data_IF_301232960254
#
_entry.id   IF_301232960254
#
_cell.length_a   1.000
_cell.length_b   1.000
_cell.length_c   1.000
_cell.angle_alpha   90.00
_cell.angle_beta   90.00
_cell.angle_gamma   90.00
#
_symmetry.space_group_name_H-M   'P 1'
#
loop_
_entity.id
_entity.type
_entity.pdbx_description
1 polymer ?
#
# COMPACT_ATOMS: atom_id res chain seq x y z
N UNK A 1 13.73 -24.06 23.82
CA UNK A 1 13.37 -23.14 23.82
C UNK A 1 13.97 -21.90 22.66
N UNK A 2 13.79 -21.64 21.50
CA UNK A 2 14.79 -20.95 20.58
C UNK A 2 15.21 -19.35 20.79
N UNK A 3 14.54 -19.01 21.46
CA UNK A 3 15.05 -17.37 22.22
C UNK A 3 14.57 -17.13 23.93
N UNK A 4 15.34 -17.78 24.45
CA UNK A 4 14.83 -18.11 26.03
C UNK A 4 14.93 -17.18 26.60
N UNK A 5 15.57 -15.59 26.40
CA UNK A 5 15.97 -14.49 27.24
C UNK A 5 14.63 -13.74 27.25
N UNK A 6 13.43 -13.93 26.88
CA UNK A 6 12.22 -13.36 27.03
C UNK A 6 11.19 -14.94 28.06
N UNK A 7 10.61 -14.14 28.88
CA UNK A 7 9.45 -15.23 28.88
C UNK A 7 7.93 -15.18 28.14
N UNK A 8 8.09 -15.61 27.09
CA UNK A 8 7.39 -15.66 25.81
C UNK A 8 5.61 -15.36 26.22
N UNK A 9 5.13 -16.37 27.39
CA UNK A 9 3.91 -16.60 27.77
C UNK A 9 3.32 -15.35 28.62
N UNK A 10 4.45 -14.81 29.20
CA UNK A 10 4.19 -13.97 30.42
C UNK A 10 4.03 -12.35 29.28
N UNK A 11 5.18 -12.38 28.96
CA UNK A 11 4.82 -11.12 27.41
C UNK A 11 3.80 -10.96 26.64
N UNK A 12 3.21 -12.57 26.23
CA UNK A 12 2.09 -12.19 25.35
C UNK A 12 0.80 -12.00 26.23
N UNK A 13 1.15 -12.56 27.57
CA UNK A 13 -0.20 -12.46 28.20
C UNK A 13 -0.29 -11.02 28.52
N UNK A 14 0.66 -10.56 28.70
CA UNK A 14 0.35 -8.81 29.20
C UNK A 14 0.04 -7.89 27.79
N UNK A 15 0.61 -8.47 26.65
CA UNK A 15 0.69 -7.46 25.23
C UNK A 15 -0.92 -7.74 24.79
N UNK A 16 -1.53 -9.32 25.03
CA UNK A 16 -2.62 -9.13 24.46
C UNK A 16 -3.86 -9.48 25.41
N UNK A 17 -3.59 -9.09 26.60
CA UNK A 17 -4.93 -9.00 27.94
C UNK A 17 -5.71 -7.45 27.58
N UNK A 18 -7.34 -8.35 27.73
CA UNK A 18 -7.70 -9.67 28.34
C UNK A 18 -7.32 -11.13 27.58
N UNK A 19 -7.06 -10.83 26.17
CA UNK A 19 -7.48 -12.14 25.76
C UNK A 19 -6.38 -13.35 26.34
N UNK A 20 -6.90 -14.68 26.56
CA UNK A 20 -6.25 -15.58 27.53
C UNK A 20 -4.98 -15.99 26.27
N UNK A 21 -3.93 -16.32 26.71
CA UNK A 21 -2.95 -16.87 26.05
C UNK A 21 -2.55 -18.07 26.59
N UNK A 22 -1.87 -19.53 26.10
CA UNK A 22 -1.81 -20.16 26.51
C UNK A 22 -0.54 -20.83 25.69
N UNK A 23 0.44 -21.88 26.16
CA UNK A 23 1.43 -22.24 25.31
C UNK A 23 0.95 -22.96 23.84
N UNK A 24 0.31 -23.73 23.93
CA UNK A 24 -0.28 -23.68 22.70
C UNK A 24 -0.80 -23.17 21.50
N UNK A 25 -0.51 -22.06 21.82
CA UNK A 25 -1.06 -20.96 20.71
C UNK A 25 -0.01 -21.03 19.19
N UNK A 26 -0.62 -20.67 18.61
CA UNK A 26 0.51 -20.70 16.99
C UNK A 26 1.14 -18.86 16.54
N UNK A 27 2.23 -19.10 16.70
CA UNK A 27 2.89 -18.11 16.41
C UNK A 27 3.60 -17.95 14.69
N UNK A 28 3.33 -17.05 14.17
CA UNK A 28 3.88 -17.15 12.76
C UNK A 28 5.42 -16.05 12.90
N UNK A 29 6.59 -16.73 13.24
CA UNK A 29 8.26 -16.21 12.52
C UNK A 29 8.13 -16.38 11.84
N UNK A 30 8.72 -14.44 11.73
CA UNK A 30 9.38 -14.48 10.16
C UNK A 30 10.94 -14.55 10.16
N UNK A 31 11.42 -14.40 11.42
CA UNK A 31 12.77 -14.57 11.06
C UNK A 31 13.37 -14.95 13.09
N UNK A 32 13.87 -16.25 12.04
CA UNK A 32 14.23 -17.28 13.74
C UNK A 32 15.72 -16.79 14.35
N UNK A 33 15.98 -16.51 13.34
CA UNK A 33 17.80 -15.85 13.67
C UNK A 33 18.00 -14.42 14.32
N UNK A 34 17.22 -13.81 13.70
CA UNK A 34 16.76 -12.18 14.69
C UNK A 34 16.59 -12.73 15.93
N UNK A 35 15.70 -13.46 16.23
CA UNK A 35 15.41 -13.69 17.27
C UNK A 35 16.48 -14.37 18.55
N UNK A 36 17.01 -15.40 17.85
CA UNK A 36 18.09 -16.43 18.52
C UNK A 36 19.06 -15.22 18.89
N UNK A 37 19.40 -13.95 17.92
CA UNK A 37 20.55 -13.06 18.16
C UNK A 37 20.19 -12.40 19.59
N UNK A 38 18.85 -11.80 18.98
CA UNK A 38 18.29 -10.76 19.97
C UNK A 38 18.21 -11.66 21.49
N UNK A 39 17.77 -12.54 21.93
CA UNK A 39 17.95 -13.10 22.61
C UNK A 39 19.28 -13.96 23.83
N UNK A 40 20.31 -13.46 23.00
CA UNK A 40 21.24 -13.78 22.99
C UNK A 40 22.35 -11.98 23.75
N UNK A 41 21.82 -10.51 22.77
CA UNK A 41 22.44 -9.66 23.14
C UNK A 41 21.66 -9.36 24.89
N UNK A 42 20.04 -10.12 25.03
CA UNK A 42 19.27 -9.56 26.39
C UNK A 42 19.77 -10.14 27.22
N UNK A 43 20.24 -11.48 27.18
CA UNK A 43 21.00 -12.55 28.24
C UNK A 43 22.08 -11.73 28.51
N UNK A 44 22.94 -11.18 27.36
CA UNK A 44 24.14 -10.51 27.94
C UNK A 44 24.27 -9.14 28.68
N UNK A 45 22.94 -8.79 28.14
CA UNK A 45 23.20 -6.80 28.73
C UNK A 45 22.10 -7.11 30.15
N UNK A 46 21.05 -8.30 30.34
CA UNK A 46 19.92 -8.17 31.26
C UNK A 46 20.36 -7.60 32.48
N UNK A 47 21.84 -7.83 32.92
CA UNK A 47 22.08 -6.48 34.41
C UNK A 47 22.55 -5.29 33.61
N UNK A 48 23.18 -5.11 32.71
CA UNK A 48 23.20 -3.53 32.52
C UNK A 48 22.14 -2.69 32.42
N UNK A 49 22.37 -1.44 32.33
CA UNK A 49 21.50 -0.19 32.53
C UNK A 49 21.38 -0.14 31.24
N UNK A 50 21.49 -0.69 29.80
CA UNK A 50 21.84 -0.15 28.31
C UNK A 50 20.02 -0.86 28.13
N UNK A 51 19.55 -1.83 28.24
CA UNK A 51 18.35 -2.59 27.78
C UNK A 51 17.09 -1.14 28.60
N UNK A 52 17.55 -0.75 29.57
CA UNK A 52 16.50 0.07 30.08
C UNK A 52 16.40 1.37 29.66
N UNK A 53 17.85 2.11 29.56
CA UNK A 53 18.22 3.17 28.21
C UNK A 53 17.29 3.39 27.06
N UNK A 54 17.77 1.96 26.49
CA UNK A 54 17.25 1.67 25.00
C UNK A 54 15.66 1.38 25.24
N UNK A 55 14.61 1.29 25.82
CA UNK A 55 13.58 1.00 26.16
C UNK A 55 12.92 2.29 26.80
N UNK A 56 13.85 3.47 27.51
CA UNK A 56 13.28 4.62 27.39
C UNK A 56 13.63 5.23 26.21
N UNK A 57 14.60 5.24 25.36
CA UNK A 57 14.62 6.10 24.33
C UNK A 57 13.73 5.62 23.09
N UNK A 58 13.11 4.37 23.49
CA UNK A 58 11.59 3.88 22.23
C UNK A 58 10.47 4.79 22.96
N UNK A 59 10.34 4.62 24.05
CA UNK A 59 9.60 5.50 24.86
C UNK A 59 9.06 6.88 24.56
N UNK A 60 10.19 7.41 24.61
CA UNK A 60 10.40 8.79 24.34
C UNK A 60 10.08 9.18 22.62
N UNK A 61 10.95 8.14 22.09
CA UNK A 61 10.97 8.54 20.41
C UNK A 61 9.29 8.45 20.36
N UNK A 62 8.74 7.94 20.83
CA UNK A 62 7.25 7.29 20.36
C UNK A 62 6.41 8.58 20.97
N UNK A 63 6.48 9.30 21.90
CA UNK A 63 5.74 10.03 22.36
C UNK A 63 6.15 11.28 22.69
N UNK A 64 7.49 11.59 22.14
CA UNK A 64 7.64 13.47 21.36
C UNK A 64 6.90 13.89 20.75
N UNK A 65 6.43 12.93 19.73
CA UNK A 65 5.73 13.92 18.57
C UNK A 65 4.27 14.79 19.42
N UNK A 66 3.94 14.31 20.45
CA UNK A 66 3.19 14.86 21.39
C UNK A 66 3.39 15.95 22.37
N UNK A 67 4.56 16.21 22.73
CA UNK A 67 5.31 17.21 23.33
C UNK A 67 5.45 18.24 22.59
N UNK A 68 6.11 19.30 23.89
CA UNK A 68 6.56 21.05 23.12
C UNK A 68 7.55 20.82 21.91
N UNK A 69 7.42 22.40 21.50
CA UNK A 69 8.12 22.83 20.50
C UNK A 69 9.60 22.05 20.84
N UNK A 70 10.58 21.88 21.80
CA UNK A 70 11.77 21.80 21.81
C UNK A 70 12.31 20.18 21.78
N UNK A 71 10.88 19.51 21.51
CA UNK A 71 10.90 17.97 21.17
C UNK A 71 10.89 17.81 19.82
N UNK A 72 9.82 18.76 19.44
CA UNK A 72 9.57 18.67 17.88
C UNK A 72 11.02 19.32 17.01
N UNK A 73 11.25 20.20 17.38
CA UNK A 73 12.95 20.96 17.00
C UNK A 73 14.06 19.34 16.75
N UNK A 74 14.21 19.03 17.91
CA UNK A 74 15.53 17.76 18.26
C UNK A 74 14.78 16.86 17.44
N UNK A 75 13.62 16.92 17.26
CA UNK A 75 13.47 15.75 16.37
C UNK A 75 13.44 16.09 14.89
N UNK A 76 13.39 17.04 14.32
CA UNK A 76 13.85 17.75 13.19
C UNK A 76 14.97 17.56 12.90
N UNK A 77 16.10 18.40 13.83
CA UNK A 77 17.22 18.41 13.94
C UNK A 77 17.78 16.76 13.67
N UNK A 78 17.27 15.61 14.17
CA UNK A 78 17.43 14.40 13.86
C UNK A 78 17.36 13.63 12.60
N UNK A 79 15.74 14.45 11.79
CA UNK A 79 15.59 14.30 10.89
C UNK A 79 16.64 14.58 9.71
N UNK A 80 16.72 15.76 9.63
CA UNK A 80 17.58 16.37 8.65
C UNK A 80 19.25 15.96 8.21
N UNK A 81 19.54 15.53 9.78
CA UNK A 81 20.93 14.83 10.09
C UNK A 81 21.38 13.60 9.09
N UNK A 82 20.07 12.70 9.52
CA UNK A 82 19.80 11.27 8.80
C UNK A 82 19.42 11.58 7.66
N UNK A 83 18.36 12.10 7.21
CA UNK A 83 17.48 12.07 5.67
C UNK A 83 18.13 13.34 4.83
N UNK A 84 18.91 14.17 4.92
CA UNK A 84 19.28 15.14 4.47
C UNK A 84 17.54 15.96 4.59
N UNK A 85 17.92 17.08 3.12
CA UNK A 85 16.43 17.38 2.74
C UNK A 85 15.41 16.53 2.82
N UNK A 86 15.46 15.47 2.56
CA UNK A 86 13.87 14.52 3.13
C UNK A 86 13.48 14.63 4.05
N UNK A 87 14.52 14.97 5.26
CA UNK A 87 14.21 14.93 6.19
C UNK A 87 13.44 16.26 6.81
N UNK A 88 13.62 17.41 6.67
CA UNK A 88 12.49 18.58 6.96
C UNK A 88 11.37 18.44 5.98
N UNK A 89 10.99 17.63 5.37
CA UNK A 89 9.89 17.39 4.50
C UNK A 89 9.14 15.81 5.18
N UNK A 90 9.75 15.30 6.04
CA UNK A 90 9.08 14.61 6.66
C UNK A 90 8.40 15.02 7.85
N UNK A 91 8.55 16.49 8.51
CA UNK A 91 8.09 16.66 9.56
C UNK A 91 7.21 17.61 8.65
N UNK A 92 5.48 18.10 8.73
CA UNK A 92 5.26 18.71 8.41
C UNK A 92 5.52 20.49 8.98
N UNK A 93 5.90 21.44 8.12
CA UNK A 93 6.26 22.76 8.66
C UNK A 93 5.02 23.33 9.49
N UNK A 94 3.60 23.44 8.76
CA UNK A 94 2.72 23.97 9.39
C UNK A 94 2.21 23.48 10.40
N UNK A 95 1.84 23.98 11.77
CA UNK A 95 1.06 23.43 12.89
C UNK A 95 -0.19 22.70 12.28
N UNK A 96 -1.16 23.27 11.60
CA UNK A 96 -2.43 22.60 11.01
C UNK A 96 -2.40 21.33 10.22
N UNK A 97 -1.29 21.21 9.51
CA UNK A 97 -1.05 19.75 8.65
C UNK A 97 -0.09 18.66 9.68
N UNK A 98 0.29 19.20 10.70
CA UNK A 98 0.87 18.31 11.83
C UNK A 98 -0.28 17.64 12.46
N UNK A 99 -1.08 19.01 13.09
CA UNK A 99 -2.67 18.35 13.48
C UNK A 99 -3.34 17.32 12.66
N UNK A 100 -3.52 17.84 11.42
CA UNK A 100 -4.38 16.64 10.44
C UNK A 100 -4.05 15.32 10.34
N UNK A 101 -2.23 15.50 9.84
CA UNK A 101 -1.52 14.38 10.30
C UNK A 101 -1.91 13.35 11.16
N UNK A 102 -1.62 14.19 12.24
CA UNK A 102 -1.69 13.49 13.86
C UNK A 102 -3.34 12.42 13.65
N UNK A 103 -4.00 13.38 13.49
CA UNK A 103 -5.42 13.16 13.47
C UNK A 103 -5.94 12.00 12.97
N UNK A 104 -5.14 12.10 11.27
CA UNK A 104 -5.54 11.14 10.56
C UNK A 104 -4.97 9.47 11.08
N UNK A 105 -3.93 9.66 11.48
CA UNK A 105 -3.01 8.27 11.78
C UNK A 105 -4.23 7.71 13.47
N UNK A 106 -4.73 8.55 14.14
CA UNK A 106 -5.94 7.58 15.19
C UNK A 106 -7.40 7.49 14.21
N UNK A 107 -7.86 8.81 13.56
CA UNK A 107 -9.12 8.68 13.07
C UNK A 107 -9.39 7.83 11.95
N UNK A 108 -8.85 7.63 11.62
CA UNK A 108 -8.20 7.28 9.59
C UNK A 108 -10.25 6.75 9.10
N UNK A 109 -10.68 6.10 9.62
CA UNK A 109 -12.40 5.56 9.09
C UNK A 109 -13.14 6.80 9.94
N UNK A 110 -12.95 7.30 10.46
CA UNK A 110 -14.04 8.86 10.78
C UNK A 110 -13.78 9.86 9.53
N UNK A 111 -12.51 9.62 9.55
CA UNK A 111 -11.70 11.10 8.22
C UNK A 111 -12.27 10.08 6.98
N UNK A 112 -11.76 8.90 6.82
CA UNK A 112 -12.04 8.44 5.38
C UNK A 112 -13.07 8.53 5.10
N UNK A 113 -14.30 8.29 6.27
CA UNK A 113 -15.72 8.55 5.48
C UNK A 113 -15.98 9.82 5.17
N UNK A 114 -15.99 11.17 6.04
CA UNK A 114 -16.09 12.24 5.53
C UNK A 114 -15.13 12.39 4.44
N UNK A 115 -13.97 12.51 4.54
CA UNK A 115 -13.12 12.85 2.78
C UNK A 115 -13.29 12.10 1.20
N UNK A 116 -13.94 10.42 1.73
CA UNK A 116 -14.44 10.24 0.41
C UNK A 116 -15.90 10.47 0.14
N UNK A 117 -16.58 10.78 0.77
CA UNK A 117 -17.86 11.59 0.30
C UNK A 117 -17.47 12.90 -0.91
N UNK A 118 -16.57 13.50 -0.49
CA UNK A 118 -16.06 14.95 -1.05
C UNK A 118 -15.91 14.55 -2.28
N UNK A 119 -15.16 13.58 -2.07
CA UNK A 119 -13.73 13.70 -3.44
C UNK A 119 -14.27 12.01 -4.47
N UNK A 120 -14.97 10.99 -3.92
CA UNK A 120 -15.09 9.95 -4.44
C UNK A 120 -16.34 10.01 -5.11
N UNK A 121 -17.45 10.92 -5.67
CA UNK A 121 -18.78 10.74 -6.12
C UNK A 121 -19.77 9.38 -6.87
N UNK A 122 -20.52 9.13 -7.11
CA UNK A 122 -21.00 7.63 -7.46
C UNK A 122 -20.33 7.54 -8.95
N UNK A 123 -20.51 9.16 -9.59
CA UNK A 123 -20.16 8.89 -11.22
C UNK A 123 -18.37 8.61 -11.17
N UNK A 124 -17.48 9.49 -10.84
CA UNK A 124 -16.02 8.40 -10.84
C UNK A 124 -15.67 7.31 -10.37
N UNK A 125 -16.49 6.79 -9.76
CA UNK A 125 -16.70 5.15 -9.46
C UNK A 125 -17.29 4.43 -10.32
N UNK A 126 -18.38 4.58 -10.61
CA UNK A 126 -18.62 4.11 -12.30
C UNK A 126 -17.94 4.12 -13.23
N UNK A 127 -17.02 5.29 -13.64
CA UNK A 127 -16.41 5.62 -15.09
C UNK A 127 -15.01 4.66 -14.62
N UNK A 128 -14.36 4.63 -13.29
CA UNK A 128 -13.27 3.95 -12.57
C UNK A 128 -13.38 2.76 -12.99
N UNK A 129 -14.79 1.92 -12.90
CA UNK A 129 -14.75 0.86 -12.88
C UNK A 129 -15.07 0.54 -14.40
N UNK A 130 -15.67 0.60 -15.19
CA UNK A 130 -15.98 0.84 -16.88
C UNK A 130 -14.18 1.10 -16.95
N UNK A 131 -13.49 1.80 -16.62
CA UNK A 131 -12.23 1.94 -17.19
C UNK A 131 -11.17 0.86 -17.08
N UNK A 132 -11.19 -0.07 -16.00
CA UNK A 132 -10.95 -0.78 -15.46
C UNK A 132 -11.15 -2.12 -16.15
N UNK A 133 -12.47 -2.48 -16.40
CA UNK A 133 -12.97 -3.72 -17.13
C UNK A 133 -12.62 -3.38 -18.66
N UNK A 134 -12.02 -2.66 -19.33
CA UNK A 134 -11.38 -2.19 -20.35
C UNK A 134 -10.06 -2.69 -20.23
N UNK A 135 -9.09 -2.38 -19.26
CA UNK A 135 -7.86 -2.92 -18.93
C UNK A 135 -7.41 -3.91 -18.38
N UNK A 136 -8.42 -4.99 -18.03
CA UNK A 136 -8.92 -6.11 -17.67
C UNK A 136 -9.05 -6.91 -19.06
N UNK A 137 -9.65 -6.42 -19.98
CA UNK A 137 -9.84 -6.88 -21.41
C UNK A 137 -9.03 -6.81 -22.30
N UNK A 138 -8.15 -5.77 -22.28
CA UNK A 138 -6.69 -5.49 -22.84
C UNK A 138 -5.80 -6.52 -22.49
N UNK A 139 -5.58 -6.88 -21.21
CA UNK A 139 -4.72 -7.25 -20.59
C UNK A 139 -4.80 -8.80 -21.36
N UNK A 140 -6.26 -9.55 -20.74
CA UNK A 140 -6.17 -10.91 -21.53
C UNK A 140 -6.13 -11.11 -23.19
N UNK A 141 -6.12 -9.57 -23.80
CA UNK A 141 -6.12 -9.81 -25.24
C UNK A 141 -4.45 -10.43 -25.31
N UNK A 142 -3.75 -9.45 -24.72
CA UNK A 142 -2.44 -8.96 -24.69
C UNK A 142 -1.96 -10.70 -24.26
N UNK A 143 -2.26 -11.13 -23.39
CA UNK A 143 -1.76 -12.57 -22.89
C UNK A 143 -2.35 -13.78 -24.30
N UNK A 144 -3.00 -13.47 -25.15
CA UNK A 144 -3.28 -14.17 -26.22
C UNK A 144 -1.98 -13.88 -27.33
N UNK A 145 -1.51 -12.97 -26.96
CA UNK A 145 -0.22 -12.64 -28.18
C UNK A 145 1.58 -12.95 -27.42
N UNK A 146 1.57 -12.91 -26.26
CA UNK A 146 2.83 -13.46 -25.61
C UNK A 146 3.00 -14.97 -26.01
N UNK A 147 4.71 -14.96 -26.34
CA UNK A 147 4.77 -16.22 -27.24
C UNK A 147 5.70 -16.97 -26.25
N UNK A 148 6.02 -16.60 -24.87
CA UNK A 148 6.62 -17.64 -23.88
C UNK A 148 5.67 -18.35 -23.15
N UNK A 149 4.68 -18.20 -23.11
CA UNK A 149 3.70 -18.90 -22.11
C UNK A 149 2.77 -20.32 -23.22
N UNK A 150 2.55 -21.43 -22.81
CA UNK A 150 1.71 -22.16 -23.75
C UNK A 150 0.57 -22.06 -23.09
N UNK A 151 -0.27 -22.70 -24.27
CA UNK A 151 -1.50 -22.49 -24.18
C UNK A 151 -2.45 -22.72 -22.56
N UNK A 152 -1.69 -23.70 -22.05
CA UNK A 152 -2.56 -24.39 -20.51
C UNK A 152 -2.22 -23.02 -19.63
N UNK A 153 -0.77 -22.54 -19.63
CA UNK A 153 -0.68 -21.58 -18.72
C UNK A 153 -1.17 -20.38 -18.87
N UNK A 154 -1.37 -19.95 -20.25
CA UNK A 154 -2.00 -18.87 -20.94
C UNK A 154 -3.74 -18.95 -20.22
N UNK A 155 -4.25 -19.76 -20.48
CA UNK A 155 -5.63 -20.24 -19.92
C UNK A 155 -5.93 -20.29 -18.28
N UNK A 156 -4.64 -20.43 -17.90
CA UNK A 156 -4.76 -20.39 -16.15
C UNK A 156 -4.14 -19.07 -15.71
N UNK A 157 -3.71 -17.93 -16.50
CA UNK A 157 -3.15 -16.59 -16.87
C UNK A 157 -4.68 -15.85 -16.40
N UNK A 158 -5.37 -16.30 -17.58
CA UNK A 158 -6.86 -15.16 -17.88
C UNK A 158 -7.69 -15.98 -16.62
N UNK A 159 -8.01 -17.20 -16.44
CA UNK A 159 -8.66 -17.48 -15.05
C UNK A 159 -7.85 -16.64 -13.98
N UNK A 160 -7.03 -16.22 -13.76
CA UNK A 160 -6.33 -15.35 -12.45
C UNK A 160 -7.20 -14.52 -12.79
N UNK A 161 -6.54 -13.36 -13.87
CA UNK A 161 -7.17 -12.21 -13.81
C UNK A 161 -8.67 -12.06 -13.63
N UNK A 162 -9.62 -13.08 -14.11
CA UNK A 162 -10.83 -13.24 -14.05
C UNK A 162 -11.49 -13.11 -12.31
N UNK A 163 -10.36 -13.75 -11.53
CA UNK A 163 -10.72 -14.05 -9.79
C UNK A 163 -10.20 -13.03 -9.10
N UNK A 164 -9.36 -12.13 -9.44
CA UNK A 164 -8.77 -10.84 -9.05
C UNK A 164 -10.04 -9.90 -8.73
N UNK A 165 -9.92 -9.72 -6.91
CA UNK A 165 -10.49 -9.01 -6.18
C UNK A 165 -10.11 -7.41 -6.86
N UNK A 166 -11.21 -6.33 -7.03
CA UNK A 166 -10.61 -5.40 -7.42
C UNK A 166 -11.68 -4.14 -6.00
N UNK A 167 -11.02 -3.39 -5.11
CA UNK A 167 -10.96 -2.58 -4.64
C UNK A 167 -11.41 -1.25 -4.87
N UNK A 168 -12.04 -0.12 -5.48
CA UNK A 168 -11.57 1.09 -5.96
C UNK A 168 -12.65 1.76 -5.38
N UNK A 169 -12.25 2.82 -4.57
CA UNK A 169 -12.55 4.08 -3.98
C UNK A 169 -11.62 3.79 -1.80
N UNK A 170 -12.99 2.91 -1.44
CA UNK A 170 -12.75 3.10 -0.19
C UNK A 170 -13.12 1.50 0.31
N UNK A 171 -12.74 1.15 1.55
CA UNK A 171 -13.38 0.05 1.76
C UNK A 171 -15.01 0.09 2.89
N UNK A 172 -15.73 -0.91 2.48
CA UNK A 172 -17.14 -0.74 2.66
C UNK A 172 -17.46 -0.23 4.26
N UNK A 173 -16.42 -0.75 5.04
CA UNK A 173 -16.73 -0.63 6.35
C UNK A 173 -16.91 0.58 6.72
N UNK A 174 -16.27 1.38 6.46
CA UNK A 174 -15.57 3.16 6.77
C UNK A 174 -17.39 3.44 6.67
N UNK A 175 -18.23 3.33 6.17
CA UNK A 175 -19.50 3.98 5.50
C UNK A 175 -20.77 3.24 6.70
N UNK A 176 -20.16 2.59 7.30
CA UNK A 176 -21.17 1.94 8.57
C UNK A 176 -20.65 2.50 9.83
N UNK A 177 -21.13 3.40 9.89
CA UNK A 177 -20.93 4.44 11.24
C UNK A 177 -20.81 3.65 12.56
N UNK A 178 -22.09 2.96 12.54
CA UNK A 178 -22.29 2.00 13.99
C UNK A 178 -21.07 1.13 14.12
N UNK A 179 -20.01 1.01 13.31
CA UNK A 179 -19.21 -0.20 13.58
C UNK A 179 -17.31 1.02 14.04
N UNK A 180 -17.87 2.53 13.33
CA UNK A 180 -16.82 3.00 13.24
C UNK A 180 -16.79 3.51 14.67
N UNK A 181 -18.47 4.02 15.09
CA UNK A 181 -18.43 4.14 16.96
C UNK A 181 -17.89 3.59 17.65
N UNK A 182 -18.35 2.09 17.07
CA UNK A 182 -17.85 0.58 18.25
C UNK A 182 -16.10 0.75 18.46
N UNK A 183 -15.63 1.49 17.55
CA UNK A 183 -13.64 1.19 17.54
C UNK A 183 -13.90 2.33 18.77
N UNK A 184 -14.37 3.24 19.22
CA UNK A 184 -14.08 4.70 19.46
C UNK A 184 -14.95 4.82 20.56
N UNK A 185 -15.55 4.01 21.11
CA UNK A 185 -16.87 3.59 22.39
C UNK A 185 -15.93 4.21 23.81
N UNK A 186 -14.97 3.41 23.69
CA UNK A 186 -14.26 4.04 25.10
C UNK A 186 -12.96 5.41 25.36
N UNK A 187 -13.35 5.86 24.08
CA UNK A 187 -12.10 6.81 23.80
C UNK A 187 -12.95 8.28 24.11
N UNK A 188 -12.36 9.18 25.44
CA UNK A 188 -12.50 10.16 25.74
C UNK A 188 -11.41 11.48 24.87
N UNK A 189 -11.57 12.09 24.59
CA UNK A 189 -10.46 13.37 23.86
C UNK A 189 -11.50 14.80 24.49
N UNK A 190 -10.50 15.59 25.03
CA UNK A 190 -10.18 16.94 26.21
C UNK A 190 -9.36 17.65 25.15
N UNK A 191 -9.68 19.06 25.30
CA UNK A 191 -9.19 19.72 24.01
C UNK A 191 -7.99 20.63 24.77
N UNK A 192 -7.55 20.39 25.87
CA UNK A 192 -6.84 21.37 26.73
C UNK A 192 -5.56 20.16 27.30
N UNK A 193 -5.87 18.79 26.73
CA UNK A 193 -4.74 17.28 26.84
C UNK A 193 -4.17 16.99 25.85
N UNK A 194 -3.60 17.62 25.15
CA UNK A 194 -3.11 16.74 23.69
C UNK A 194 -2.44 15.73 24.12
N UNK A 195 -1.01 15.66 24.61
CA UNK A 195 -0.55 14.70 25.56
C UNK A 195 -1.18 13.30 25.92
N UNK A 196 -2.33 13.64 26.55
CA UNK A 196 -3.18 12.48 27.20
C UNK A 196 -3.80 11.94 26.23
N UNK A 197 -4.45 12.42 25.28
CA UNK A 197 -5.19 12.40 24.23
C UNK A 197 -4.51 11.52 23.24
N UNK A 198 -3.58 11.62 22.86
CA UNK A 198 -2.27 10.66 21.93
C UNK A 198 -2.44 9.48 23.06
N UNK A 199 -2.23 9.20 24.40
CA UNK A 199 -1.55 8.49 25.10
C UNK A 199 -3.20 7.38 25.09
N UNK A 200 -4.31 8.24 24.82
CA UNK A 200 -5.81 7.38 25.34
C UNK A 200 -5.82 6.89 23.74
N UNK A 201 -5.54 7.33 22.55
CA UNK A 201 -5.70 6.57 21.54
C UNK A 201 -4.52 5.51 21.03
N UNK A 202 -3.28 5.81 21.61
CA UNK A 202 -2.57 4.51 21.42
C UNK A 202 -2.94 3.52 22.14
N UNK A 203 -3.44 3.74 23.73
CA UNK A 203 -4.02 2.66 23.98
C UNK A 203 -5.43 1.88 23.37
N UNK A 204 -6.13 2.59 22.89
CA UNK A 204 -7.44 2.06 21.77
C UNK A 204 -7.08 1.53 20.68
N UNK A 205 -5.86 1.84 20.09
CA UNK A 205 -5.17 1.39 18.96
C UNK A 205 -4.94 -0.08 19.50
N UNK A 206 -4.12 0.04 19.99
CA UNK A 206 -3.80 -1.18 21.25
C UNK A 206 -4.61 -2.66 21.45
N UNK A 207 -5.85 -1.83 21.73
CA UNK A 207 -7.06 -2.50 22.19
C UNK A 207 -7.98 -3.35 20.99
N UNK A 208 -8.02 -2.57 19.98
CA UNK A 208 -8.14 -2.60 19.05
C UNK A 208 -7.72 -3.54 18.15
N UNK A 209 -6.35 -3.65 18.04
CA UNK A 209 -5.46 -4.52 17.32
C UNK A 209 -5.50 -5.86 18.13
N UNK A 210 -6.09 -6.49 19.16
CA UNK A 210 -5.84 -7.76 19.48
C UNK A 210 -7.68 -8.23 19.55
N UNK A 211 -8.06 -6.97 19.38
CA UNK A 211 -10.18 -7.91 19.31
C UNK A 211 -10.18 -8.43 17.45
N UNK A 212 -9.28 -7.50 16.64
CA UNK A 212 -9.02 -8.02 15.46
C UNK A 212 -9.41 -9.31 14.79
N UNK A 213 -8.17 -10.12 15.37
CA UNK A 213 -8.32 -11.39 15.50
C UNK A 213 -9.17 -12.65 16.02
N UNK A 214 -10.07 -12.05 16.86
CA UNK A 214 -11.59 -12.35 17.73
C UNK A 214 -12.86 -12.16 16.44
N UNK A 215 -12.80 -11.23 15.50
CA UNK A 215 -13.74 -11.06 14.87
C UNK A 215 -13.62 -12.06 13.85
N UNK A 216 -14.66 -12.78 13.48
CA UNK A 216 -14.81 -13.90 12.53
C UNK A 216 -14.24 -13.35 11.19
N UNK A 217 -14.69 -12.01 11.02
CA UNK A 217 -14.31 -11.54 9.63
C UNK A 217 -13.55 -10.18 9.08
N UNK A 218 -12.94 -10.18 10.26
CA UNK A 218 -11.28 -8.75 10.25
C UNK A 218 -10.44 -9.41 9.41
N UNK A 219 -10.89 -10.04 7.87
CA UNK A 219 -9.69 -9.94 7.12
C UNK A 219 -9.69 -8.50 6.53
N UNK A 220 -8.71 -7.65 7.04
CA UNK A 220 -8.43 -6.28 7.19
C UNK A 220 -7.53 -6.37 5.70
N UNK A 221 -8.30 -6.35 4.36
CA UNK A 221 -7.61 -6.16 3.59
C UNK A 221 -7.81 -5.15 3.02
N UNK A 222 -7.58 -3.99 3.33
CA UNK A 222 -7.17 -2.77 2.79
C UNK A 222 -6.27 -2.43 3.83
N UNK A 223 -4.80 -1.28 3.39
CA UNK A 223 -3.98 -0.94 4.50
C UNK A 223 -3.42 0.25 4.09
N UNK A 224 -3.73 1.00 3.41
CA UNK A 224 -3.51 2.47 3.35
C UNK A 224 -4.57 3.39 3.93
N UNK A 225 -4.66 4.64 3.86
CA UNK A 225 -5.98 5.87 3.95
C UNK A 225 -6.73 5.58 2.75
N UNK A 226 -8.46 6.06 2.56
CA UNK A 226 -9.03 5.81 1.24
C UNK A 226 -8.65 7.06 0.45
N UNK A 227 -7.84 8.04 0.94
CA UNK A 227 -7.76 9.18 0.14
C UNK A 227 -6.19 9.62 0.35
N UNK A 228 -5.23 7.84 -0.14
CA UNK A 228 -4.16 7.95 0.04
C UNK A 228 -4.38 8.29 -1.60
N UNK A 229 -2.91 8.33 -2.19
CA UNK A 229 -2.34 8.15 -4.03
C UNK A 229 -1.41 7.06 -4.13
N UNK A 230 -1.64 6.40 -3.15
CA UNK A 230 -0.62 4.86 -3.68
C UNK A 230 -1.89 3.83 -3.61
N UNK A 231 -1.95 3.09 -4.66
CA UNK A 231 -2.39 1.57 -5.17
C UNK A 231 -1.34 0.65 -4.56
N UNK A 232 -1.71 -0.81 -4.60
CA UNK A 232 -1.46 -1.62 -4.35
C UNK A 232 -1.88 -3.44 -4.80
N UNK A 233 -0.81 -4.21 -5.03
CA UNK A 233 -1.74 -4.97 -5.58
C UNK A 233 -0.97 -6.28 -3.96
N UNK A 234 -2.31 -7.21 -3.68
CA UNK A 234 -2.09 -7.76 -2.49
C UNK A 234 -1.74 -9.47 -3.09
N UNK A 235 -0.67 -10.24 -2.66
CA UNK A 235 -0.11 -11.39 -3.20
C UNK A 235 -1.43 -12.21 -1.96
N UNK A 236 -1.30 -12.13 -0.84
CA UNK A 236 -2.39 -12.69 -0.07
C UNK A 236 -3.71 -13.26 -0.13
N UNK A 237 -4.42 -11.36 -0.20
CA UNK A 237 -5.73 -11.54 -1.06
C UNK A 237 -5.61 -11.83 -2.00
N UNK A 238 -4.82 -11.68 -3.32
CA UNK A 238 -5.33 -11.85 -4.67
C UNK A 238 -5.93 -10.43 -5.22
N UNK A 239 -5.71 -9.21 -4.63
CA UNK A 239 -6.45 -8.00 -4.91
C UNK A 239 -6.07 -7.06 -5.39
N UNK A 240 -6.20 -6.12 -5.83
CA UNK A 240 -5.68 -4.83 -6.30
C UNK A 240 -6.89 -3.69 -5.67
N UNK A 241 -6.03 -2.75 -4.84
CA UNK A 241 -6.57 -1.60 -4.26
C UNK A 241 -6.31 -0.28 -5.01
N UNK A 242 -7.17 0.64 -5.03
CA UNK A 242 -6.70 1.86 -5.77
C UNK A 242 -8.12 3.09 -4.50
N UNK A 243 -6.66 3.59 -4.30
CA UNK A 243 -7.87 4.79 -3.02
C UNK A 243 -8.63 5.78 -3.66
N UNK A 244 -9.53 6.35 -3.32
CA UNK A 244 -9.98 7.66 -3.59
C UNK A 244 -9.52 8.30 -3.91
N UNK A 245 -8.26 8.97 -3.59
CA UNK A 245 -7.10 9.87 -3.36
C UNK A 245 -6.53 9.99 -4.89
N UNK A 246 -6.73 8.92 -5.34
CA UNK A 246 -5.88 8.60 -6.81
C UNK A 246 -7.05 8.99 -7.95
N UNK A 247 -8.04 9.22 -7.67
CA UNK A 247 -9.24 9.24 -8.76
C UNK A 247 -10.02 10.65 -8.84
N UNK A 248 -8.84 11.70 -8.39
CA UNK A 248 -8.54 13.39 -8.63
C UNK A 248 -7.66 13.62 -9.50
N UNK A 249 -7.45 15.64 -10.10
CA UNK A 249 -6.74 15.77 -10.76
C UNK A 249 -5.43 15.85 -10.37
N UNK A 250 -4.39 15.47 -10.44
CA UNK A 250 -4.18 15.54 -12.53
C UNK A 250 -4.08 14.35 -13.11
N UNK A 251 -4.68 13.31 -11.49
CA UNK A 251 -4.66 11.69 -12.41
C UNK A 251 -5.68 11.13 -12.54
N UNK A 252 -7.15 12.13 -12.60
CA UNK A 252 -8.14 11.48 -12.81
C UNK A 252 -9.32 12.88 -12.85
N UNK A 253 -10.07 12.74 -14.23
CA UNK A 253 -10.99 13.77 -13.84
C UNK A 253 -12.48 13.05 -14.44
N UNK A 254 -13.50 13.02 -14.30
CA UNK A 254 -15.19 12.75 -15.28
C UNK A 254 -14.91 12.89 -16.49
N UNK A 255 -14.65 14.48 -16.07
CA UNK A 255 -14.52 15.57 -17.71
C UNK A 255 -13.10 15.39 -18.70
N UNK A 256 -12.25 14.61 -17.84
CA UNK A 256 -10.88 14.79 -18.42
C UNK A 256 -11.54 13.97 -20.04
N UNK A 257 -10.69 14.01 -20.88
CA UNK A 257 -10.39 13.38 -22.20
C UNK A 257 -9.96 11.83 -21.57
N UNK A 258 -10.56 10.47 -22.32
CA UNK A 258 -10.23 9.40 -21.83
C UNK A 258 -8.75 9.29 -22.13
N UNK A 259 -8.35 9.71 -23.11
CA UNK A 259 -6.17 9.63 -23.25
C UNK A 259 -6.23 9.91 -22.35
N UNK A 260 -6.07 10.85 -21.61
CA UNK A 260 -5.40 11.64 -20.14
C UNK A 260 -6.31 10.40 -19.28
N UNK A 261 -6.78 10.18 -18.80
CA UNK A 261 -7.22 9.65 -17.90
C UNK A 261 -6.70 7.87 -17.57
N UNK A 262 -6.89 7.27 -19.22
CA UNK A 262 -6.19 6.15 -19.47
C UNK A 262 -4.31 6.11 -19.52
N UNK A 263 -3.85 7.08 -20.19
CA UNK A 263 -2.38 7.53 -20.12
C UNK A 263 -1.88 7.99 -18.18
N UNK A 264 -3.00 8.48 -17.46
CA UNK A 264 -2.96 8.60 -15.87
C UNK A 264 -3.04 7.45 -15.27
N UNK A 265 -4.39 7.63 -14.44
CA UNK A 265 -4.80 6.34 -13.81
C UNK A 265 -5.00 5.08 -14.65
N UNK A 266 -5.25 4.90 -15.44
CA UNK A 266 -5.54 4.00 -16.79
C UNK A 266 -3.69 2.94 -16.43
N UNK A 267 -2.84 3.76 -16.51
CA UNK A 267 -1.27 3.12 -16.75
C UNK A 267 -1.15 2.47 -15.23
N UNK A 268 -1.75 3.00 -14.10
CA UNK A 268 -1.67 2.30 -12.62
C UNK A 268 -2.45 1.41 -12.45
N UNK A 269 -3.68 1.55 -13.57
CA UNK A 269 -4.88 0.46 -13.28
C UNK A 269 -3.93 -0.94 -14.27
N UNK A 270 -3.23 -1.04 -15.07
CA UNK A 270 -2.39 -1.56 -15.49
C UNK A 270 -1.24 -2.07 -14.83
N UNK A 271 -0.50 -1.45 -14.49
CA UNK A 271 0.56 -1.98 -13.58
C UNK A 271 0.08 -2.90 -12.26
N UNK A 272 -0.78 -2.44 -11.72
CA UNK A 272 -0.92 -3.09 -10.43
C UNK A 272 -1.50 -4.74 -10.68
N UNK A 273 -2.26 -4.76 -12.00
CA UNK A 273 -2.83 -5.99 -12.33
C UNK A 273 -1.30 -6.77 -13.34
N UNK A 274 -0.45 -6.12 -13.24
CA UNK A 274 1.05 -6.69 -13.97
C UNK A 274 1.44 -8.21 -12.53
N UNK A 275 1.08 -7.28 -11.26
CA UNK A 275 1.79 -7.59 -10.17
C UNK A 275 1.30 -9.05 -10.17
N UNK A 276 -0.19 -9.52 -10.36
CA UNK A 276 -0.63 -10.36 -10.34
C UNK A 276 0.18 -11.97 -10.96
N UNK A 277 1.17 -11.47 -12.03
CA UNK A 277 2.04 -12.39 -12.48
C UNK A 277 3.54 -12.95 -12.41
N UNK A 278 4.02 -11.44 -11.12
CA UNK A 278 5.07 -12.40 -10.42
C UNK A 278 5.24 -13.48 -10.62
N UNK A 279 4.78 -14.43 -10.17
CA UNK A 279 4.91 -15.95 -9.88
C UNK A 279 5.33 -16.55 -11.31
N UNK A 280 4.95 -15.97 -12.77
CA UNK A 280 5.29 -16.75 -13.47
C UNK A 280 6.90 -16.47 -14.00
N UNK A 281 6.61 -14.74 -14.19
CA UNK A 281 8.21 -14.24 -14.68
C UNK A 281 9.23 -14.96 -13.64
N UNK A 282 9.47 -14.88 -12.36
CA UNK A 282 10.18 -15.27 -11.50
C UNK A 282 10.66 -16.98 -12.03
N UNK A 283 11.79 -17.70 -11.08
CA UNK A 283 12.62 -18.62 -12.00
C UNK A 283 11.78 -19.80 -11.13
N UNK A 284 11.66 -20.73 -11.83
CA UNK A 284 10.48 -22.29 -11.30
C UNK A 284 8.83 -21.79 -11.83
N UNK A 285 8.59 -20.05 -11.70
CA UNK A 285 7.26 -19.70 -11.53
C UNK A 285 5.82 -20.80 -12.77
N UNK A 286 6.79 -20.52 -14.08
CA UNK A 286 6.56 -21.52 -15.33
C UNK A 286 7.38 -22.29 -15.82
N UNK A 287 6.95 -23.95 -14.97
CA UNK A 287 7.71 -24.80 -15.61
C UNK A 287 7.51 -25.33 -17.31
N UNK A 288 6.89 -25.13 -17.82
CA UNK A 288 6.13 -25.57 -19.20
C UNK A 288 6.43 -24.06 -20.54
N UNK A 289 6.71 -22.68 -19.70
CA UNK A 289 6.79 -21.66 -20.51
C UNK A 289 7.95 -22.10 -21.55
N UNK A 290 8.34 -21.38 -22.38
CA UNK A 290 8.99 -21.16 -23.22
C UNK A 290 10.11 -20.04 -22.69
N UNK A 291 11.20 -20.76 -21.51
CA UNK A 291 11.90 -19.67 -20.87
C UNK A 291 13.02 -19.26 -21.49
N UNK A 292 13.34 -19.34 -22.48
CA UNK A 292 14.56 -18.94 -23.37
C UNK A 292 14.25 -17.49 -24.01
N UNK A 293 12.71 -17.35 -24.24
CA UNK A 293 11.95 -16.28 -24.88
C UNK A 293 11.51 -15.16 -23.54
N UNK A 294 11.29 -16.26 -22.43
CA UNK A 294 10.92 -15.36 -21.16
C UNK A 294 12.27 -14.48 -20.89
N UNK A 295 13.65 -15.17 -20.80
CA UNK A 295 14.79 -15.00 -20.73
C UNK A 295 15.18 -13.53 -20.90
N UNK A 296 15.17 -14.17 -22.60
CA UNK A 296 15.26 -12.79 -23.53
C UNK A 296 15.04 -11.62 -23.31
N UNK A 297 13.44 -11.63 -22.87
CA UNK A 297 12.71 -10.20 -22.20
C UNK A 297 12.88 -9.88 -21.22
N UNK A 298 13.68 -10.50 -20.22
CA UNK A 298 14.05 -10.02 -18.77
C UNK A 298 15.32 -9.22 -19.18
N UNK A 299 16.38 -9.84 -19.97
CA UNK A 299 17.42 -9.18 -20.05
C UNK A 299 17.42 -8.08 -20.75
N UNK A 300 16.84 -7.95 -22.01
CA UNK A 300 16.23 -6.87 -22.57
C UNK A 300 16.25 -5.62 -21.41
N UNK A 301 15.20 -5.99 -20.64
CA UNK A 301 14.52 -5.02 -20.05
C UNK A 301 15.19 -4.47 -18.72
N UNK A 302 16.46 -5.63 -18.17
CA UNK A 302 17.55 -5.39 -17.12
C UNK A 302 18.66 -4.29 -18.19
N UNK A 303 18.86 -4.81 -19.08
CA UNK A 303 19.63 -4.08 -19.47
C UNK A 303 19.64 -2.41 -19.58
N UNK A 304 18.79 -2.37 -20.24
CA UNK A 304 18.08 -1.13 -20.52
C UNK A 304 17.81 -0.29 -19.10
N UNK A 305 17.55 -0.47 -18.24
CA UNK A 305 17.13 -0.02 -16.70
C UNK A 305 18.45 0.35 -16.25
N UNK A 306 19.90 -0.57 -16.67
CA UNK A 306 21.33 -0.72 -15.82
C UNK A 306 21.81 0.59 -17.14
N UNK A 307 21.25 0.92 -18.27
CA UNK A 307 21.95 1.71 -19.27
C UNK A 307 21.80 3.54 -18.73
N UNK A 308 20.60 3.45 -18.02
CA UNK A 308 20.05 4.51 -17.29
C UNK A 308 21.35 4.98 -16.65
N UNK A 309 21.85 6.05 -16.68
CA UNK A 309 23.40 7.04 -15.72
C UNK A 309 23.00 7.23 -14.93
N UNK A 310 22.28 6.65 -14.30
CA UNK A 310 22.18 6.73 -12.86
C UNK A 310 22.28 5.24 -11.98
N UNK A 311 23.22 4.78 -11.03
CA UNK A 311 23.55 3.61 -10.27
C UNK A 311 21.83 2.61 -10.21
N UNK A 312 20.75 2.11 -11.45
CA UNK A 312 19.86 1.12 -11.34
C UNK A 312 20.26 -0.04 -11.81
N UNK A 313 19.97 -0.81 -10.21
CA UNK A 313 20.00 -2.62 -10.67
C UNK A 313 18.88 -2.90 -11.01
N UNK A 314 19.10 -3.16 -12.70
CA UNK A 314 17.96 -3.84 -13.36
C UNK A 314 17.43 -4.73 -12.65
N UNK A 315 18.06 -5.41 -12.48
CA UNK A 315 17.94 -6.92 -11.55
C UNK A 315 16.66 -6.96 -10.53
N UNK A 316 17.30 -5.75 -8.98
CA UNK A 316 16.59 -5.64 -7.99
C UNK A 316 15.49 -5.31 -8.68
N UNK A 317 15.30 -3.95 -9.57
CA UNK A 317 13.56 -3.60 -10.25
C UNK A 317 13.09 -4.24 -11.05
N UNK A 318 13.68 -5.48 -11.10
CA UNK A 318 12.77 -5.88 -12.79
C UNK A 318 11.79 -5.90 -12.49
N UNK A 319 10.95 -6.68 -11.08
CA UNK A 319 9.48 -6.54 -11.39
C UNK A 319 8.85 -5.47 -11.71
N UNK A 320 9.03 -4.08 -11.19
CA UNK A 320 8.27 -3.41 -11.23
C UNK A 320 8.63 -2.50 -12.44
N UNK A 321 9.66 -2.56 -13.19
CA UNK A 321 9.81 -2.16 -14.36
C UNK A 321 9.02 -2.53 -15.39
N UNK A 322 9.36 -4.10 -14.99
CA UNK A 322 7.99 -5.28 -16.02
C UNK A 322 6.65 -4.47 -16.01
N UNK A 323 5.56 -4.33 -14.54
CA UNK A 323 4.74 -3.57 -14.44
C UNK A 323 4.82 -2.65 -15.19
N UNK A 324 5.66 -1.44 -14.87
CA UNK A 324 5.47 -0.18 -15.47
C UNK A 324 5.41 0.11 -17.24
N UNK A 325 6.49 -0.65 -17.61
CA UNK A 325 6.51 -0.98 -19.50
C UNK A 325 5.04 -1.92 -19.95
N UNK A 326 4.78 -2.84 -18.98
CA UNK A 326 3.60 -3.70 -20.01
C UNK A 326 2.39 -2.78 -19.42
N UNK A 327 2.35 -1.73 -18.33
CA UNK A 327 1.19 -1.61 -18.14
C UNK A 327 0.90 -0.14 -18.80
N UNK A 328 1.66 0.78 -19.07
CA UNK A 328 1.69 1.48 -20.11
C UNK A 328 0.94 0.81 -21.48
N UNK A 329 2.18 -0.26 -21.84
CA UNK A 329 1.43 -0.93 -23.42
C UNK A 329 -0.06 -1.40 -23.16
N UNK A 330 -0.55 -1.94 -22.39
CA UNK A 330 -1.26 -2.34 -21.82
C UNK A 330 -2.95 -1.49 -21.50
N UNK A 331 -2.43 -0.35 -21.04
CA UNK A 331 -3.72 1.17 -20.79
C UNK A 331 -3.59 1.61 -22.37
N UNK A 332 -2.56 1.94 -23.00
CA UNK A 332 -2.68 2.27 -24.18
C UNK A 332 -3.33 1.41 -25.26
N UNK A 333 -3.43 -0.31 -25.22
CA UNK A 333 -4.26 -0.79 -26.23
C UNK A 333 -6.16 -0.98 -25.72
N UNK A 334 -6.05 -0.41 -24.23
CA UNK A 334 -7.17 -0.44 -23.79
C UNK A 334 -7.98 0.43 -24.00
N UNK A 335 -7.13 2.17 -24.27
CA UNK A 335 -7.60 3.11 -24.31
C UNK A 335 -8.08 3.17 -26.01
N UNK A 336 -7.12 2.28 -27.03
CA UNK A 336 -7.57 2.21 -28.59
C UNK A 336 -8.67 1.53 -28.11
N UNK A 337 -9.42 0.21 -27.41
CA UNK A 337 -10.58 -0.30 -27.53
C UNK A 337 -11.49 0.82 -27.21
N UNK A 338 -11.58 1.55 -25.85
CA UNK A 338 -12.20 2.49 -25.46
C UNK A 338 -12.64 3.15 -26.95
N UNK A 339 -12.28 3.73 -27.11
CA UNK A 339 -12.01 4.87 -28.90
C UNK A 339 -13.03 4.30 -30.02
N UNK A 340 -12.68 2.73 -29.92
CA UNK A 340 -14.03 2.21 -30.67
C UNK A 340 -15.25 2.44 -30.65
N UNK A 341 -15.14 2.25 -29.17
CA UNK A 341 -16.93 2.38 -28.51
C UNK A 341 -17.36 3.63 -28.35
N UNK A 342 -16.61 4.47 -27.93
CA UNK A 342 -16.76 6.04 -27.29
C UNK A 342 -16.40 6.80 -28.81
N UNK A 343 -17.18 8.23 -29.17
CA UNK A 343 -16.23 9.34 -29.70
C UNK A 343 -15.63 9.92 -28.76
N UNK A 344 -14.58 10.63 -29.30
CA UNK A 344 -13.66 11.84 -28.39
C UNK A 344 -14.46 12.71 -29.17
N UNK A 345 -13.61 13.59 -28.58
CA UNK A 345 -14.49 15.60 -28.93
C UNK A 345 -12.81 16.23 -28.93
N UNK A 346 -12.14 16.08 -29.83
CA UNK A 346 -10.92 17.15 -30.65
C UNK A 346 -10.91 18.21 -28.91
N UNK A 347 -9.46 18.37 -28.78
CA UNK A 347 -8.78 19.68 -28.00
C UNK A 347 -8.30 20.61 -28.61
N UNK A 348 -9.09 21.68 -29.35
CA UNK A 348 -8.58 22.70 -30.85
C UNK A 348 -7.39 23.16 -29.82
N UNK A 349 -7.41 23.72 -28.48
CA UNK A 349 -6.22 24.68 -27.67
C UNK A 349 -4.85 24.26 -27.82
N UNK A 350 -4.31 22.87 -27.80
CA UNK A 350 -3.77 22.06 -27.36
C UNK A 350 -2.66 21.76 -28.48
N UNK A 351 -3.16 21.39 -29.41
CA UNK A 351 -3.13 21.33 -30.30
C UNK A 351 -1.72 19.37 -30.74
N UNK A 352 -2.12 18.83 -29.67
CA UNK A 352 -1.90 17.76 -29.33
C UNK A 352 -2.86 16.81 -30.23
N UNK A 353 -2.35 15.83 -30.51
CA UNK A 353 -3.84 14.46 -30.83
C UNK A 353 -3.94 13.82 -29.65
N UNK A 354 -4.91 13.31 -29.52
CA UNK A 354 -5.01 12.06 -28.53
C UNK A 354 -4.65 11.36 -28.07
N UNK A 355 -3.98 10.67 -28.92
CA UNK A 355 -2.52 9.88 -28.85
C UNK A 355 -1.04 9.97 -28.52
N UNK A 356 -1.22 11.32 -28.91
CA UNK A 356 0.11 12.69 -28.22
C UNK A 356 -0.37 12.40 -26.47
N UNK A 357 -1.85 12.89 -26.21
CA UNK A 357 -1.70 13.39 -25.09
C UNK A 357 -1.85 12.33 -24.00
N UNK A 358 -2.51 10.82 -24.27
CA UNK A 358 -2.18 9.87 -23.43
C UNK A 358 -0.96 9.56 -22.92
N UNK A 359 0.21 10.16 -23.77
CA UNK A 359 1.63 9.81 -23.10
C UNK A 359 2.06 11.35 -22.57
#
# INVERSE_FOLDING_TARGET
EKAPAIDWLSCLQAVFHPMPMNLSQPIVVHDMDYLRGMSQLIQQWHNERVLHIYMIVCLVGNLSPALDSQFQDARLELSEILYGQMGSRMVPAERWRKCLTDTSTFFEPVLGQMIVQEIFPQQTKKLAEQMFSEIQDALCDQLDRVEWMDERTRQGAKARVSRLQVELGYPAHILQTDKVNLEYTNLEIKEDTFFLNVVACLKILRENSYLKPLQHHSQDKWHVSPWSVHSYYSIRHHMVVFPAGMFRSPFFHVEFPSAVNFGAIGVFMAHELLHAFYGYVLPGGCPTCNRSALQKSIDCLVGQYESYGFEVNGTSTLLENTADTGGLAIAYQAYKNWQKKHKEKDLPEIGLSHDQLFY
#
